data_IF_750620525834
#
_entry.id   IF_750620525834
#
_cell.length_a   1.000
_cell.length_b   1.000
_cell.length_c   1.000
_cell.angle_alpha   90.00
_cell.angle_beta   90.00
_cell.angle_gamma   90.00
#
_symmetry.space_group_name_H-M   'P 1'
#
loop_
_entity.id
_entity.type
_entity.pdbx_description
1 polymer ?
#
# COMPACT_ATOMS: atom_id res chain seq x y z
N UNK A 1 -11.44 -19.15 -27.96
CA UNK A 1 -10.96 -19.79 -28.97
C UNK A 1 -12.25 -19.10 -29.97
N UNK A 2 -13.33 -18.60 -29.72
CA UNK A 2 -13.78 -17.98 -30.66
C UNK A 2 -13.57 -16.70 -31.54
N UNK A 3 -12.39 -15.91 -30.23
CA UNK A 3 -11.57 -14.78 -30.62
C UNK A 3 -10.67 -14.91 -32.12
N UNK A 4 -10.13 -16.43 -32.08
CA UNK A 4 -8.91 -16.68 -33.11
C UNK A 4 -9.56 -17.53 -34.48
N UNK A 5 -10.93 -17.60 -34.12
CA UNK A 5 -11.61 -17.97 -35.31
C UNK A 5 -12.04 -16.77 -36.46
N UNK A 6 -11.95 -15.69 -35.93
CA UNK A 6 -11.94 -13.89 -36.35
C UNK A 6 -11.04 -13.45 -37.06
N UNK A 7 -10.15 -14.18 -37.06
CA UNK A 7 -8.85 -13.77 -37.21
C UNK A 7 -8.19 -14.38 -38.58
N UNK A 8 -8.84 -15.54 -39.18
CA UNK A 8 -9.19 -15.91 -39.81
C UNK A 8 -10.06 -15.56 -41.23
N UNK A 9 -11.10 -14.85 -41.14
CA UNK A 9 -11.97 -13.66 -42.04
C UNK A 9 -10.83 -12.90 -42.95
N UNK A 10 -12.16 -12.56 -43.98
CA UNK A 10 -11.44 -11.47 -45.01
C UNK A 10 -10.98 -10.36 -44.07
N UNK A 11 -10.04 -9.81 -45.04
CA UNK A 11 -9.62 -8.24 -44.73
C UNK A 11 -10.23 -7.42 -44.03
N UNK A 12 -11.42 -7.04 -44.27
CA UNK A 12 -12.34 -5.83 -44.01
C UNK A 12 -12.56 -6.15 -42.47
N UNK A 13 -12.76 -8.04 -42.14
CA UNK A 13 -13.27 -8.16 -40.63
C UNK A 13 -12.34 -8.03 -39.83
N UNK A 14 -10.82 -8.14 -40.43
CA UNK A 14 -9.53 -8.13 -39.29
C UNK A 14 -9.32 -6.31 -38.84
N UNK A 15 -9.69 -5.47 -39.78
CA UNK A 15 -9.15 -4.13 -39.78
C UNK A 15 -10.25 -3.66 -38.75
N UNK A 16 -11.77 -3.92 -38.76
CA UNK A 16 -12.57 -3.43 -38.33
C UNK A 16 -12.71 -4.20 -36.47
N UNK A 17 -11.77 -5.86 -36.62
CA UNK A 17 -11.30 -6.28 -35.76
C UNK A 17 -10.30 -5.58 -34.76
N UNK A 18 -9.51 -4.94 -35.42
CA UNK A 18 -8.15 -4.42 -35.10
C UNK A 18 -8.33 -2.91 -34.45
N UNK A 19 -9.38 -2.37 -35.01
CA UNK A 19 -9.84 -1.10 -34.14
C UNK A 19 -10.52 -1.46 -32.95
N UNK A 20 -11.31 -2.87 -32.96
CA UNK A 20 -12.19 -2.85 -31.74
C UNK A 20 -11.51 -3.31 -30.65
N UNK A 21 -10.68 -4.25 -31.13
CA UNK A 21 -9.45 -4.53 -29.98
C UNK A 21 -8.97 -3.10 -29.39
N UNK A 22 -8.30 -2.04 -30.15
CA UNK A 22 -7.70 -0.90 -29.65
C UNK A 22 -8.90 0.08 -28.71
N UNK A 23 -10.00 -0.04 -28.82
CA UNK A 23 -10.98 0.45 -28.35
C UNK A 23 -11.78 0.06 -27.09
N UNK A 24 -11.42 -1.26 -27.03
CA UNK A 24 -11.70 -2.13 -25.58
C UNK A 24 -11.07 -2.53 -24.89
N UNK A 25 -10.65 -2.17 -23.65
CA UNK A 25 -10.49 -2.37 -22.32
C UNK A 25 -8.92 -2.09 -22.89
N UNK A 26 -8.05 -1.18 -22.59
CA UNK A 26 -6.38 -0.65 -22.77
C UNK A 26 -5.57 -1.29 -22.43
N UNK A 27 -5.56 -1.77 -21.33
CA UNK A 27 -4.65 -2.68 -20.50
C UNK A 27 -3.70 -3.95 -20.43
N UNK A 28 -4.96 -4.75 -21.07
CA UNK A 28 -4.54 -6.08 -21.07
C UNK A 28 -4.08 -6.41 -22.72
N UNK A 29 -4.60 -5.70 -23.62
CA UNK A 29 -4.93 -6.29 -24.61
C UNK A 29 -3.30 -5.28 -25.97
N UNK A 30 -2.77 -4.42 -25.34
CA UNK A 30 -1.45 -3.64 -26.06
C UNK A 30 -0.57 -5.01 -26.56
N UNK A 31 -0.62 -5.37 -25.13
CA UNK A 31 0.49 -6.76 -25.18
C UNK A 31 -0.19 -7.64 -25.77
N UNK A 32 -0.84 -8.31 -25.84
CA UNK A 32 -2.02 -9.19 -27.31
C UNK A 32 -1.78 -8.34 -28.13
N UNK A 33 -1.85 -7.63 -28.38
CA UNK A 33 -2.10 -6.73 -30.20
C UNK A 33 -0.21 -6.69 -30.55
N UNK A 34 0.28 -6.59 -29.62
CA UNK A 34 2.04 -6.63 -29.95
C UNK A 34 2.79 -8.05 -30.25
N UNK A 35 2.26 -9.00 -29.02
CA UNK A 35 2.26 -10.27 -29.65
C UNK A 35 1.83 -10.92 -30.95
N UNK A 36 0.27 -10.22 -31.17
CA UNK A 36 -0.18 -10.70 -32.83
C UNK A 36 0.67 -10.30 -33.62
N UNK A 37 0.76 -9.11 -33.41
CA UNK A 37 1.87 -8.28 -34.84
C UNK A 37 2.89 -9.17 -34.82
N UNK A 38 3.77 -9.28 -34.14
CA UNK A 38 4.51 -10.40 -33.95
C UNK A 38 4.73 -11.63 -34.22
N UNK A 39 3.43 -12.35 -33.93
CA UNK A 39 3.21 -13.46 -34.84
C UNK A 39 2.98 -13.43 -35.96
N UNK A 40 1.86 -12.42 -36.31
CA UNK A 40 1.55 -12.01 -37.78
C UNK A 40 2.97 -11.52 -38.78
N UNK A 41 3.95 -11.02 -38.36
CA UNK A 41 5.39 -10.70 -38.96
C UNK A 41 5.91 -11.79 -39.13
N UNK A 42 5.57 -13.03 -38.17
CA UNK A 42 6.69 -14.46 -38.30
C UNK A 42 6.16 -14.97 -38.98
N UNK A 43 4.64 -15.38 -39.49
CA UNK A 43 3.54 -16.17 -39.94
C UNK A 43 3.40 -15.57 -41.65
N UNK A 44 4.34 -14.00 -41.83
CA UNK A 44 4.46 -13.69 -43.12
C UNK A 44 5.61 -13.77 -43.93
N UNK A 45 6.50 -14.49 -42.90
CA UNK A 45 8.38 -14.26 -43.27
C UNK A 45 8.85 -16.01 -43.03
N UNK A 46 8.19 -16.69 -42.31
CA UNK A 46 8.27 -18.05 -41.65
C UNK A 46 7.80 -19.04 -42.92
N UNK A 47 8.42 -20.49 -42.93
CA UNK A 47 8.45 -21.46 -43.43
C UNK A 47 6.77 -22.70 -42.57
N UNK A 48 6.22 -23.09 -42.98
CA UNK A 48 5.33 -23.61 -42.48
C UNK A 48 5.43 -24.29 -40.81
N UNK A 49 6.85 -25.28 -40.90
CA UNK A 49 7.63 -25.35 -40.33
C UNK A 49 7.81 -24.99 -39.18
N UNK A 50 8.23 -23.88 -39.33
CA UNK A 50 8.77 -23.12 -38.08
C UNK A 50 7.85 -22.18 -37.75
N UNK A 51 6.59 -22.01 -38.41
CA UNK A 51 5.44 -21.66 -37.77
C UNK A 51 4.81 -22.51 -36.86
N UNK A 52 4.56 -23.71 -37.19
CA UNK A 52 4.09 -24.89 -36.49
C UNK A 52 4.85 -24.86 -35.36
N UNK A 53 6.42 -25.28 -35.27
CA UNK A 53 7.39 -24.96 -34.25
C UNK A 53 6.77 -24.03 -32.81
N UNK A 54 6.61 -22.67 -33.65
CA UNK A 54 6.09 -22.04 -32.57
C UNK A 54 4.94 -21.71 -32.19
N UNK A 55 3.77 -21.99 -32.75
CA UNK A 55 2.62 -22.03 -32.16
C UNK A 55 3.02 -23.19 -31.14
N UNK A 56 3.07 -24.53 -31.14
CA UNK A 56 3.22 -25.34 -30.85
C UNK A 56 3.57 -25.08 -29.12
N UNK A 57 4.95 -24.26 -29.14
CA UNK A 57 5.58 -23.42 -27.96
C UNK A 57 5.17 -22.71 -27.43
N UNK A 58 4.32 -21.74 -28.18
CA UNK A 58 3.68 -21.01 -27.39
C UNK A 58 2.55 -21.36 -26.90
N UNK A 59 1.61 -22.80 -27.22
CA UNK A 59 0.68 -23.07 -27.17
C UNK A 59 0.95 -24.30 -25.64
N UNK A 60 1.82 -24.87 -25.43
CA UNK A 60 2.44 -25.27 -24.44
C UNK A 60 3.03 -24.15 -22.96
N UNK A 61 3.36 -23.10 -23.46
CA UNK A 61 3.97 -22.43 -22.66
C UNK A 61 2.72 -21.75 -21.73
N UNK A 62 1.75 -21.49 -22.74
CA UNK A 62 0.12 -20.52 -22.53
C UNK A 62 -0.30 -21.11 -21.44
N UNK A 63 -0.02 -22.28 -21.39
CA UNK A 63 -1.04 -23.28 -19.96
C UNK A 63 -0.21 -23.48 -18.81
N UNK A 64 0.93 -22.62 -18.58
CA UNK A 64 1.92 -22.72 -17.88
C UNK A 64 1.91 -20.97 -16.86
N UNK A 65 2.24 -21.04 -15.73
CA UNK A 65 2.03 -19.59 -15.16
C UNK A 65 3.46 -19.01 -15.06
N UNK A 66 3.66 -18.69 -16.36
CA UNK A 66 4.96 -18.17 -17.14
C UNK A 66 4.40 -16.79 -17.73
N UNK A 67 3.12 -16.39 -17.64
CA UNK A 67 3.03 -14.81 -18.12
C UNK A 67 3.76 -13.88 -18.29
N UNK A 68 4.35 -14.06 -16.68
CA UNK A 68 5.19 -12.74 -16.10
C UNK A 68 6.60 -13.17 -16.25
N UNK A 69 7.24 -14.65 -16.33
CA UNK A 69 8.23 -14.83 -16.96
C UNK A 69 8.75 -14.64 -18.18
N UNK A 70 7.79 -15.17 -19.36
CA UNK A 70 8.13 -14.78 -20.53
C UNK A 70 8.07 -13.21 -20.93
N UNK A 71 7.91 -12.35 -20.30
CA UNK A 71 7.44 -11.22 -20.65
C UNK A 71 9.06 -10.14 -19.60
N UNK A 72 9.12 -10.97 -18.75
CA UNK A 72 10.79 -11.18 -18.06
C UNK A 72 11.91 -10.89 -19.24
N UNK A 73 12.17 -12.48 -19.22
CA UNK A 73 12.94 -12.79 -20.71
C UNK A 73 12.88 -11.79 -21.79
N UNK A 74 11.72 -11.44 -22.46
CA UNK A 74 11.52 -10.26 -23.55
C UNK A 74 12.38 -9.10 -23.24
N UNK A 75 12.18 -8.41 -21.38
CA UNK A 75 12.65 -7.27 -21.36
C UNK A 75 13.91 -7.43 -20.83
N UNK A 76 14.55 -8.36 -20.48
CA UNK A 76 15.99 -8.60 -20.25
C UNK A 76 17.06 -8.48 -21.38
N UNK A 77 16.41 -10.16 -22.66
CA UNK A 77 17.21 -10.12 -23.59
C UNK A 77 17.02 -8.86 -24.95
N UNK A 78 16.42 -7.79 -24.75
CA UNK A 78 16.42 -6.94 -26.30
C UNK A 78 15.69 -5.28 -25.76
N UNK A 79 16.80 -4.83 -24.45
CA UNK A 79 16.53 -3.16 -24.56
C UNK A 79 17.02 -2.70 -25.39
N UNK A 80 17.58 -2.34 -26.43
CA UNK A 80 17.92 -2.10 -27.35
C UNK A 80 16.74 -1.56 -28.09
N UNK A 81 16.38 -2.67 -28.45
CA UNK A 81 15.35 -2.83 -29.97
C UNK A 81 13.81 -2.75 -29.69
N UNK A 82 13.47 -2.46 -28.27
CA UNK A 82 12.19 -1.57 -27.73
C UNK A 82 12.08 0.05 -27.79
N UNK A 83 13.49 0.68 -27.33
CA UNK A 83 13.93 1.77 -27.86
C UNK A 83 13.93 2.22 -29.26
N UNK A 84 14.28 1.33 -30.34
CA UNK A 84 14.10 1.88 -32.05
C UNK A 84 13.01 1.58 -32.59
N UNK A 85 11.62 0.77 -31.32
CA UNK A 85 10.29 0.54 -31.28
C UNK A 85 9.48 1.54 -30.92
N UNK A 86 10.20 2.87 -30.69
CA UNK A 86 9.65 4.11 -30.48
C UNK A 86 8.51 4.72 -31.47
N UNK A 87 7.23 3.66 -31.89
CA UNK A 87 6.21 3.79 -32.59
C UNK A 87 4.90 3.18 -31.48
N UNK A 88 4.37 4.01 -30.79
CA UNK A 88 4.10 5.68 -31.09
C UNK A 88 3.75 6.21 -29.81
N UNK A 89 4.69 7.00 -29.47
CA UNK A 89 4.44 8.26 -28.14
C UNK A 89 4.09 9.11 -28.48
N UNK A 90 4.04 9.76 -29.58
CA UNK A 90 3.34 10.64 -30.74
C UNK A 90 1.39 10.61 -30.27
N UNK A 91 1.13 9.32 -30.86
CA UNK A 91 -0.13 8.45 -30.46
C UNK A 91 -0.46 8.92 -29.06
N UNK A 92 0.67 8.60 -28.31
CA UNK A 92 0.15 8.83 -26.32
C UNK A 92 0.20 10.19 -26.24
N UNK A 93 0.36 10.87 -26.40
CA UNK A 93 0.59 12.39 -26.24
C UNK A 93 -0.53 12.77 -27.29
N UNK A 94 -1.42 12.61 -28.19
CA UNK A 94 -2.24 12.76 -28.77
C UNK A 94 -3.38 12.30 -28.03
N UNK A 95 -3.49 10.91 -27.88
CA UNK A 95 -4.47 10.24 -27.07
C UNK A 95 -4.45 10.48 -25.80
N UNK A 96 -3.41 11.21 -24.96
CA UNK A 96 -3.81 12.15 -24.04
C UNK A 96 -4.45 13.42 -24.02
N UNK A 97 -4.06 14.29 -25.04
CA UNK A 97 -4.65 15.36 -25.63
C UNK A 97 -5.82 15.30 -25.98
N UNK A 98 -6.37 14.31 -26.72
CA UNK A 98 -7.56 14.07 -26.97
C UNK A 98 -8.59 13.65 -25.79
N UNK A 99 -8.04 12.80 -24.84
CA UNK A 99 -8.63 12.48 -23.67
C UNK A 99 -8.63 13.44 -22.54
N UNK A 100 -8.72 14.52 -22.40
CA UNK A 100 -7.58 15.56 -21.35
C UNK A 100 -8.81 15.23 -20.13
N UNK A 101 -10.24 15.25 -20.50
CA UNK A 101 -11.13 14.81 -19.31
C UNK A 101 -11.34 13.49 -18.87
N UNK A 102 -11.13 12.83 -19.20
CA UNK A 102 -10.04 11.22 -18.22
C UNK A 102 -8.47 11.36 -17.73
N UNK A 103 -8.11 12.24 -18.31
CA UNK A 103 -6.34 12.17 -17.80
C UNK A 103 -6.50 13.16 -16.57
N UNK A 104 -7.57 13.61 -16.46
CA UNK A 104 -7.51 15.12 -15.07
C UNK A 104 -8.13 14.39 -14.17
N UNK A 105 -8.80 13.46 -14.52
CA UNK A 105 -9.75 11.94 -12.88
C UNK A 105 -8.66 11.16 -13.08
N UNK A 106 -7.52 11.09 -13.76
CA UNK A 106 -6.36 9.70 -12.75
C UNK A 106 -6.24 10.25 -11.63
N UNK A 107 -5.43 9.32 -10.72
CA UNK A 107 -5.28 9.62 -9.10
C UNK A 107 -3.58 9.49 -9.39
N UNK A 108 -3.09 9.90 -8.36
CA UNK A 108 -1.15 9.78 -8.39
C UNK A 108 -0.50 8.73 -8.78
N UNK A 109 -1.00 7.45 -8.20
CA UNK A 109 -0.87 6.12 -8.87
C UNK A 109 -0.41 5.91 -10.00
N UNK A 110 -1.89 6.20 -10.81
CA UNK A 110 -1.71 6.10 -12.45
C UNK A 110 -0.46 6.85 -13.27
N UNK A 111 -0.41 8.12 -12.52
CA UNK A 111 0.61 8.88 -13.35
C UNK A 111 1.44 8.34 -13.35
N UNK A 112 2.27 7.86 -11.90
CA UNK A 112 3.33 7.30 -11.63
C UNK A 112 3.65 5.67 -12.21
N UNK A 113 2.45 5.01 -12.49
CA UNK A 113 2.51 4.19 -13.48
C UNK A 113 2.47 4.58 -15.43
N UNK A 114 2.19 5.31 -15.41
CA UNK A 114 2.40 5.95 -16.55
C UNK A 114 4.13 5.96 -16.95
N UNK A 115 4.50 6.93 -15.68
CA UNK A 115 6.23 7.61 -16.16
C UNK A 115 6.52 5.75 -15.88
N UNK A 116 6.38 4.96 -15.19
CA UNK A 116 7.30 3.60 -15.30
C UNK A 116 7.12 2.91 -16.13
N UNK A 117 5.99 2.42 -17.19
CA UNK A 117 5.66 1.81 -17.96
C UNK A 117 5.98 2.86 -19.74
N UNK A 118 6.38 3.84 -19.41
CA UNK A 118 7.07 4.48 -20.53
C UNK A 118 8.63 4.44 -20.61
N UNK A 119 9.21 3.78 -19.48
CA UNK A 119 9.84 3.35 -19.33
C UNK A 119 10.85 5.35 -18.90
N UNK A 120 10.10 5.50 -18.34
CA UNK A 120 10.73 6.92 -17.82
C UNK A 120 10.99 7.98 -19.07
N UNK A 121 9.87 8.05 -20.46
CA UNK A 121 10.28 8.99 -21.41
C UNK A 121 10.08 10.05 -20.76
N UNK A 122 10.95 11.21 -21.47
CA UNK A 122 11.13 12.48 -20.76
C UNK A 122 9.75 13.63 -21.15
N UNK A 123 9.23 12.92 -22.10
CA UNK A 123 7.85 13.97 -22.32
C UNK A 123 7.15 13.41 -21.68
N UNK A 124 6.82 11.97 -21.29
CA UNK A 124 5.81 11.51 -20.26
C UNK A 124 6.16 11.76 -18.80
N UNK A 125 7.69 11.95 -18.67
CA UNK A 125 7.30 12.43 -17.73
C UNK A 125 7.52 13.99 -16.90
N UNK A 126 7.86 14.50 -18.20
CA UNK A 126 7.41 16.36 -17.91
C UNK A 126 6.00 16.41 -17.77
N UNK A 127 4.98 15.94 -18.21
CA UNK A 127 4.18 16.06 -18.20
C UNK A 127 2.73 15.62 -16.93
N UNK A 128 3.43 14.42 -16.47
CA UNK A 128 3.54 14.02 -15.18
C UNK A 128 3.86 14.56 -13.85
N UNK A 129 4.87 15.64 -14.27
CA UNK A 129 5.58 16.54 -13.04
C UNK A 129 4.69 17.43 -13.08
N UNK A 130 4.41 18.08 -14.10
CA UNK A 130 3.25 19.11 -14.55
C UNK A 130 2.43 19.17 -13.84
N UNK A 131 1.53 17.84 -14.12
CA UNK A 131 0.07 17.81 -13.30
C UNK A 131 0.38 17.68 -12.05
N UNK A 132 1.12 16.67 -11.30
CA UNK A 132 1.57 16.40 -10.19
C UNK A 132 1.73 17.13 -9.44
N UNK A 133 2.94 18.38 -9.84
CA UNK A 133 3.38 19.81 -9.03
C UNK A 133 2.04 20.43 -8.58
N UNK A 134 0.50 20.19 -9.36
CA UNK A 134 -0.15 21.42 -8.50
C UNK A 134 -1.34 20.63 -7.58
N UNK A 135 -0.84 19.30 -7.49
CA UNK A 135 -1.07 17.98 -5.68
C UNK A 135 -0.27 18.56 -4.51
N UNK A 136 -1.38 18.56 -3.58
CA UNK A 136 -1.10 19.00 -2.44
C UNK A 136 -0.64 17.77 -1.63
N UNK A 137 -1.25 16.42 -2.15
CA UNK A 137 -1.46 15.51 -1.26
C UNK A 137 -0.79 14.11 -2.57
N UNK A 138 0.17 13.29 -2.63
CA UNK A 138 0.52 12.44 -3.10
C UNK A 138 0.05 10.70 -2.60
N UNK A 139 -0.78 9.75 -3.18
CA UNK A 139 -1.27 8.54 -2.89
C UNK A 139 -0.11 7.86 -3.61
N UNK A 140 0.63 6.84 -2.81
CA UNK A 140 0.88 5.50 -4.09
C UNK A 140 0.92 4.30 -2.96
N UNK A 141 0.71 3.40 -3.75
CA UNK A 141 -0.08 2.21 -3.75
C UNK A 141 0.72 0.97 -4.10
N UNK A 142 1.60 1.17 -5.58
CA UNK A 142 2.30 -0.03 -6.14
C UNK A 142 3.79 0.24 -5.45
N UNK A 143 4.19 -1.16 -6.01
CA UNK A 143 5.85 -0.82 -5.94
C UNK A 143 6.35 -0.23 -7.24
N UNK A 144 5.73 -0.33 -8.54
CA UNK A 144 6.25 0.44 -9.72
C UNK A 144 5.93 2.36 -9.40
N UNK A 145 5.03 2.03 -8.50
CA UNK A 145 4.61 3.58 -8.53
C UNK A 145 6.02 4.46 -7.50
N UNK A 146 6.50 3.59 -7.13
CA UNK A 146 7.79 4.20 -6.23
C UNK A 146 9.18 4.40 -6.89
N UNK A 147 9.52 3.80 -8.00
CA UNK A 147 10.44 4.21 -8.41
C UNK A 147 10.25 5.39 -9.37
N UNK A 148 9.09 5.33 -10.00
CA UNK A 148 8.90 6.31 -10.73
C UNK A 148 8.49 7.68 -9.94
N UNK A 149 8.21 7.69 -8.26
CA UNK A 149 7.84 8.69 -8.02
C UNK A 149 9.36 9.58 -7.34
N UNK A 150 10.46 8.97 -7.38
CA UNK A 150 11.87 9.26 -7.35
C UNK A 150 12.36 10.20 -8.64
N UNK A 151 11.36 9.85 -9.78
CA UNK A 151 12.48 10.79 -10.94
C UNK A 151 11.08 12.04 -10.95
N UNK A 152 9.71 11.68 -10.83
CA UNK A 152 9.14 13.07 -10.65
C UNK A 152 9.08 13.91 -9.29
N UNK A 153 9.47 13.39 -8.15
CA UNK A 153 10.18 14.30 -6.95
C UNK A 153 11.73 15.06 -7.73
N UNK A 154 12.60 14.63 -8.23
CA UNK A 154 13.68 15.16 -8.24
C UNK A 154 13.23 16.26 -9.37
N UNK A 155 12.53 16.21 -10.14
CA UNK A 155 11.94 17.45 -11.08
C UNK A 155 11.04 17.94 -10.40
N UNK A 156 10.13 18.17 -9.82
CA UNK A 156 9.34 18.75 -9.64
C UNK A 156 9.31 19.52 -8.40
N UNK A 157 10.47 18.80 -7.21
CA UNK A 157 11.15 19.74 -6.22
C UNK A 157 9.93 19.77 -5.29
N UNK A 158 8.64 19.28 -4.57
CA UNK A 158 7.72 20.13 -3.93
C UNK A 158 8.02 20.67 -2.80
N UNK A 159 7.57 21.41 -2.44
CA UNK A 159 7.61 22.45 -0.99
C UNK A 159 6.12 21.89 -0.10
N UNK A 160 6.44 21.38 1.13
CA UNK A 160 5.29 21.22 1.89
C UNK A 160 4.10 20.10 1.02
N UNK A 161 4.24 19.40 0.42
CA UNK A 161 3.56 18.00 -0.50
C UNK A 161 3.71 16.84 0.80
N UNK A 162 2.29 16.46 1.09
CA UNK A 162 2.48 15.20 1.82
C UNK A 162 2.29 14.33 0.97
N UNK A 163 2.88 12.95 1.03
CA UNK A 163 2.93 11.74 0.34
C UNK A 163 2.56 10.38 1.38
N UNK A 164 1.73 9.96 0.85
CA UNK A 164 0.94 9.07 1.57
C UNK A 164 1.66 7.38 1.09
N UNK A 165 1.79 6.35 1.29
CA UNK A 165 2.11 5.04 1.17
C UNK A 165 1.06 4.45 1.84
N UNK A 166 0.30 3.32 1.36
CA UNK A 166 -0.79 2.94 1.06
C UNK A 166 -0.67 1.08 0.77
N UNK A 167 -0.74 0.61 1.74
CA UNK A 167 -0.77 -1.08 1.20
C UNK A 167 0.34 -2.06 0.58
N UNK A 168 1.20 -1.63 0.81
CA UNK A 168 2.86 -1.96 0.30
C UNK A 168 2.78 -3.57 0.55
N UNK A 169 1.73 -4.60 -0.05
CA UNK A 169 2.15 -5.55 -0.03
C UNK A 169 3.05 -6.91 -0.07
N UNK A 170 4.06 -5.93 -0.83
CA UNK A 170 5.30 -6.47 -1.49
C UNK A 170 6.47 -5.73 -0.50
N UNK A 171 6.37 -5.72 0.72
CA UNK A 171 7.62 -4.80 1.35
C UNK A 171 8.82 -5.40 0.44
N UNK A 172 9.54 -4.89 0.05
CA UNK A 172 11.11 -5.32 -0.70
C UNK A 172 11.78 -4.13 0.51
N UNK A 173 13.02 -4.87 0.54
CA UNK A 173 14.69 -3.93 0.81
C UNK A 173 14.45 -2.44 -0.10
N UNK A 174 14.40 -2.87 -1.21
CA UNK A 174 14.12 -1.67 -2.18
C UNK A 174 13.35 -0.05 -2.02
N UNK A 175 11.90 -0.35 -0.70
CA UNK A 175 11.48 1.08 -0.74
C UNK A 175 12.20 1.12 0.79
N UNK A 176 12.75 0.59 1.73
CA UNK A 176 13.98 1.03 2.74
C UNK A 176 14.65 2.14 2.08
N UNK A 177 15.50 2.04 0.66
CA UNK A 177 16.16 2.42 -0.07
C UNK A 177 15.33 3.98 -0.73
N UNK A 178 14.03 3.62 -1.06
CA UNK A 178 13.81 4.66 -2.11
C UNK A 178 12.65 5.88 -0.47
N UNK A 179 12.70 5.65 0.49
CA UNK A 179 12.39 6.04 1.77
C UNK A 179 13.46 6.97 1.95
N UNK A 180 14.61 6.29 2.38
CA UNK A 180 15.77 6.80 2.72
C UNK A 180 16.16 8.30 1.50
N UNK A 181 15.56 8.01 0.37
CA UNK A 181 16.38 9.28 -0.78
C UNK A 181 14.80 10.17 -0.81
N UNK A 182 14.00 10.19 -0.43
CA UNK A 182 12.79 10.79 -0.28
C UNK A 182 13.14 11.83 0.76
N UNK A 183 13.66 11.17 2.02
CA UNK A 183 13.66 12.12 3.23
C UNK A 183 14.61 13.34 3.13
N UNK A 184 15.45 12.93 2.01
CA UNK A 184 16.16 14.96 1.89
C UNK A 184 15.11 15.86 1.15
N UNK A 185 13.83 15.71 0.76
CA UNK A 185 12.73 16.61 0.38
C UNK A 185 12.41 17.39 1.85
N UNK A 186 11.59 18.20 1.75
CA UNK A 186 10.44 19.15 2.67
C UNK A 186 9.16 18.10 2.78
N UNK A 187 8.98 17.05 2.86
CA UNK A 187 7.70 16.33 3.19
C UNK A 187 6.80 16.18 4.39
N UNK A 188 5.98 16.55 4.33
CA UNK A 188 5.12 15.29 4.98
C UNK A 188 4.98 14.11 4.72
N UNK A 189 4.88 13.12 6.01
CA UNK A 189 4.59 11.66 5.50
C UNK A 189 3.48 10.77 6.07
N UNK A 190 2.72 10.31 5.33
CA UNK A 190 1.39 9.23 6.45
C UNK A 190 1.90 7.88 5.54
N UNK A 191 2.48 7.14 6.72
CA UNK A 191 2.66 5.94 6.09
C UNK A 191 1.59 4.84 6.68
N UNK A 192 1.15 3.97 5.66
CA UNK A 192 0.17 3.22 6.12
C UNK A 192 0.33 1.86 5.66
N UNK A 193 0.66 0.77 6.20
CA UNK A 193 1.57 -0.64 6.02
C UNK A 193 0.67 -1.19 5.75
N UNK A 194 0.30 -2.31 5.05
CA UNK A 194 -0.84 -3.55 5.00
C UNK A 194 -1.29 -4.19 6.54
N UNK A 195 -2.48 -4.56 6.89
CA UNK A 195 -2.38 -5.15 7.96
C UNK A 195 -2.63 -6.86 7.50
N UNK A 196 -1.48 -7.27 7.99
CA UNK A 196 -1.45 -8.66 7.80
C UNK A 196 -2.71 -8.82 9.14
N UNK A 197 -3.11 -10.55 8.62
CA UNK A 197 -4.26 -10.62 9.85
C UNK A 197 -2.92 -11.42 11.22
N UNK A 198 -3.55 -11.07 12.25
CA UNK A 198 -2.86 -11.00 13.89
C UNK A 198 -1.80 -12.73 13.97
N UNK A 199 -2.49 -13.05 13.35
CA UNK A 199 -2.33 -14.94 12.88
C UNK A 199 -0.96 -15.09 13.96
N UNK A 200 0.16 -14.42 13.71
CA UNK A 200 1.67 -14.48 14.50
C UNK A 200 1.67 -13.79 15.53
N UNK A 201 2.38 -14.04 16.66
CA UNK A 201 3.05 -13.05 17.63
C UNK A 201 3.55 -11.99 17.06
N UNK A 202 2.94 -10.37 17.27
CA UNK A 202 3.09 -9.59 16.33
C UNK A 202 5.19 -8.92 16.82
N UNK A 203 5.36 -9.65 18.10
CA UNK A 203 7.15 -8.96 18.42
C UNK A 203 8.09 -9.98 17.96
N UNK A 204 7.56 -11.04 17.70
CA UNK A 204 8.75 -11.67 16.30
C UNK A 204 8.25 -11.70 14.97
N UNK A 205 7.50 -10.86 14.78
CA UNK A 205 6.88 -11.95 13.53
C UNK A 205 7.87 -10.78 12.23
N UNK A 206 8.10 -11.86 11.42
CA UNK A 206 8.93 -11.06 10.66
C UNK A 206 8.24 -9.94 9.67
N UNK A 207 7.17 -9.33 9.76
CA UNK A 207 6.04 -8.46 9.49
C UNK A 207 6.76 -7.21 10.21
N UNK A 208 6.77 -7.19 11.65
CA UNK A 208 6.98 -6.34 12.59
C UNK A 208 8.54 -5.61 12.35
N UNK A 209 9.42 -6.59 12.32
CA UNK A 209 10.77 -6.07 12.24
C UNK A 209 11.13 -5.22 10.16
N UNK A 210 10.08 -5.50 9.55
CA UNK A 210 10.18 -4.96 7.86
C UNK A 210 9.61 -3.68 8.39
N UNK A 211 8.00 -3.61 8.89
CA UNK A 211 7.55 -2.23 9.89
C UNK A 211 8.84 -1.52 10.43
N UNK A 212 9.45 -1.96 11.49
CA UNK A 212 9.85 -1.19 12.08
C UNK A 212 11.18 -0.51 11.33
N UNK A 213 11.61 -1.72 10.35
CA UNK A 213 12.84 -0.67 9.29
C UNK A 213 12.46 0.01 8.32
N UNK A 214 11.18 0.45 8.07
CA UNK A 214 10.07 1.47 7.22
C UNK A 214 10.37 2.75 7.95
N UNK A 215 9.77 2.43 9.54
CA UNK A 215 9.58 3.65 10.72
C UNK A 215 10.83 4.73 10.48
N UNK A 216 12.07 3.48 11.01
CA UNK A 216 13.10 3.86 10.95
C UNK A 216 13.93 4.62 10.21
N UNK A 217 13.47 3.86 8.62
CA UNK A 217 13.75 4.89 7.26
C UNK A 217 13.13 6.43 7.13
N UNK A 218 11.67 6.37 7.50
CA UNK A 218 10.91 7.21 7.51
C UNK A 218 11.29 8.92 8.35
N UNK A 219 12.62 7.90 9.62
CA UNK A 219 12.61 9.00 10.48
C UNK A 219 13.86 9.33 10.97
N UNK A 220 14.92 9.10 9.73
CA UNK A 220 16.43 9.13 10.08
C UNK A 220 16.61 10.91 9.94
N UNK A 221 18.17 10.64 11.10
CA UNK A 221 18.32 11.96 11.77
C UNK A 221 18.71 12.96 11.04
N UNK A 222 18.18 14.10 10.69
CA UNK A 222 19.31 15.03 9.98
C UNK A 222 18.21 15.44 8.90
N UNK A 223 16.77 15.00 8.71
CA UNK A 223 16.17 15.02 7.15
C UNK A 223 14.54 16.07 7.63
N UNK A 224 14.92 16.46 6.09
CA UNK A 224 13.46 17.80 6.11
C UNK A 224 12.31 17.30 6.09
N UNK A 225 11.91 16.03 6.52
CA UNK A 225 10.64 15.24 6.63
C UNK A 225 10.20 14.94 8.02
N UNK A 226 8.83 15.29 7.64
CA UNK A 226 7.79 15.15 9.54
C UNK A 226 6.93 14.04 8.81
N UNK A 227 6.89 12.46 9.77
CA UNK A 227 6.15 11.44 9.46
C UNK A 227 4.67 12.51 10.66
N UNK A 228 4.23 12.64 10.07
CA UNK A 228 2.42 12.68 10.90
C UNK A 228 1.78 11.39 11.50
N UNK A 229 1.42 10.56 10.27
CA UNK A 229 0.68 9.65 10.32
C UNK A 229 1.34 7.99 10.25
N UNK A 230 1.44 7.34 11.08
CA UNK A 230 1.84 5.92 10.66
C UNK A 230 0.63 4.93 11.16
N UNK A 231 0.53 3.82 10.53
CA UNK A 231 -0.46 2.50 10.56
C UNK A 231 0.94 1.20 10.29
N UNK A 232 0.83 0.49 11.32
CA UNK A 232 1.41 -0.54 10.78
C UNK A 232 1.91 -1.45 12.33
N UNK A 233 2.35 -2.79 12.28
CA UNK A 233 2.94 -4.06 13.47
C UNK A 233 3.96 -2.67 13.72
N UNK A 234 4.21 -2.88 15.36
CA UNK A 234 5.28 -2.38 15.84
C UNK A 234 6.00 -3.52 16.19
N UNK A 235 7.22 -3.89 16.47
CA UNK A 235 8.05 -4.70 17.60
C UNK A 235 8.52 -3.25 18.50
N UNK A 236 9.42 -3.81 19.65
CA UNK A 236 9.86 -3.36 20.68
C UNK A 236 10.72 -2.08 20.24
N UNK A 237 11.42 -2.60 19.16
CA UNK A 237 12.38 -1.59 18.29
C UNK A 237 11.39 -0.46 17.61
N UNK A 238 10.68 -0.88 16.90
CA UNK A 238 10.10 0.50 16.17
C UNK A 238 8.97 1.22 17.04
N UNK A 239 8.85 0.71 18.43
CA UNK A 239 8.42 1.93 19.36
C UNK A 239 8.94 2.71 19.88
N UNK A 240 10.30 2.78 19.94
CA UNK A 240 11.49 3.24 20.42
C UNK A 240 11.58 4.72 19.39
N UNK A 241 11.83 4.05 18.12
CA UNK A 241 11.35 5.01 16.96
C UNK A 241 10.17 5.89 16.78
N UNK A 242 9.65 5.89 17.59
CA UNK A 242 8.34 6.23 16.71
C UNK A 242 8.91 7.88 16.97
N UNK A 243 8.25 9.23 15.99
CA UNK A 243 8.72 11.04 16.17
C UNK A 243 7.77 11.46 16.63
N UNK A 244 8.14 12.46 17.25
CA UNK A 244 7.67 13.14 18.18
C UNK A 244 6.87 14.07 17.54
N UNK A 245 7.11 14.31 16.28
CA UNK A 245 6.00 14.96 15.21
C UNK A 245 4.38 14.01 14.97
N UNK A 246 4.45 12.69 15.35
CA UNK A 246 3.31 12.07 15.52
C UNK A 246 1.97 12.53 15.91
N UNK A 247 1.03 12.77 14.57
CA UNK A 247 -0.41 13.29 14.83
C UNK A 247 -1.67 11.87 15.26
N UNK A 248 -0.83 11.07 14.51
CA UNK A 248 -1.66 10.19 14.31
C UNK A 248 -1.44 8.70 14.31
N UNK A 249 -1.62 7.75 15.21
CA UNK A 249 -0.88 6.80 15.64
C UNK A 249 -1.72 5.28 15.72
N UNK A 250 -1.66 4.11 14.58
CA UNK A 250 -2.61 3.05 14.63
C UNK A 250 -1.49 2.04 14.69
N UNK A 251 -1.52 1.16 15.56
CA UNK A 251 -0.51 -0.11 16.06
C UNK A 251 -1.16 -1.61 16.38
N UNK A 252 -0.64 -2.49 15.47
CA UNK A 252 -0.65 -3.55 16.04
C UNK A 252 0.68 -3.78 16.78
N UNK A 253 0.56 -4.16 18.19
CA UNK A 253 1.65 -4.82 19.24
C UNK A 253 1.37 -5.85 19.85
N UNK A 254 2.19 -6.69 20.96
CA UNK A 254 2.14 -7.48 21.67
C UNK A 254 1.55 -7.31 22.72
N UNK A 255 1.09 -7.82 23.80
CA UNK A 255 0.35 -7.53 25.00
C UNK A 255 1.63 -6.85 26.07
N UNK A 256 3.13 -7.50 25.44
CA UNK A 256 4.06 -7.60 26.74
C UNK A 256 4.47 -5.90 26.16
N UNK A 257 4.45 -5.50 25.15
CA UNK A 257 5.19 -3.94 24.23
C UNK A 257 4.42 -2.91 24.65
N UNK A 258 2.71 -3.18 24.94
CA UNK A 258 1.61 -2.46 25.60
C UNK A 258 2.14 -1.14 26.70
N UNK A 259 3.08 -1.39 27.71
CA UNK A 259 3.90 -0.65 28.65
C UNK A 259 4.70 0.01 27.76
N UNK A 260 5.54 -0.22 26.71
CA UNK A 260 6.51 0.50 26.21
C UNK A 260 6.18 1.48 25.08
N UNK A 261 5.18 1.11 24.33
CA UNK A 261 4.30 2.25 23.21
C UNK A 261 3.67 3.39 24.62
N UNK A 262 3.16 2.74 25.83
CA UNK A 262 2.42 4.00 26.40
C UNK A 262 3.57 5.27 27.09
N UNK A 263 4.37 4.46 27.51
CA UNK A 263 6.05 5.25 27.99
C UNK A 263 6.47 6.46 26.78
N UNK A 264 6.69 6.14 25.47
CA UNK A 264 6.58 6.48 24.19
C UNK A 264 5.73 7.45 24.04
N UNK A 265 4.54 7.18 24.04
CA UNK A 265 3.35 8.02 23.32
C UNK A 265 3.52 9.49 24.29
N UNK A 266 3.61 9.17 26.23
CA UNK A 266 3.81 10.34 26.75
C UNK A 266 4.51 11.26 26.30
N UNK A 267 5.87 10.70 25.37
CA UNK A 267 6.43 11.77 25.06
C UNK A 267 6.42 12.07 23.83
N UNK A 268 5.08 12.13 22.82
CA UNK A 268 5.14 12.61 21.64
C UNK A 268 3.61 13.62 21.99
N UNK A 269 4.04 14.99 22.06
CA UNK A 269 3.20 15.99 22.37
C UNK A 269 2.29 16.17 21.31
N UNK A 270 2.30 15.39 19.86
CA UNK A 270 1.52 16.00 18.97
C UNK A 270 0.34 15.16 18.75
N UNK A 271 0.92 14.33 19.46
CA UNK A 271 -0.51 13.01 18.79
C UNK A 271 -1.67 13.39 19.58
N UNK A 272 -2.47 13.16 18.50
CA UNK A 272 -4.12 13.82 18.46
C UNK A 272 -5.27 12.29 18.46
N UNK A 273 -4.74 10.60 17.80
CA UNK A 273 -5.84 10.15 17.39
C UNK A 273 -4.34 8.91 18.04
N UNK A 274 -4.90 7.74 18.71
CA UNK A 274 -4.35 6.32 18.66
C UNK A 274 -5.45 5.54 18.93
N UNK A 275 -4.87 4.33 18.14
CA UNK A 275 -5.66 3.36 18.17
C UNK A 275 -4.75 1.84 17.79
N UNK A 276 -4.87 1.37 19.05
CA UNK A 276 -3.94 -0.24 18.97
C UNK A 276 -5.10 -1.27 19.11
N UNK A 277 -4.48 -2.18 18.04
CA UNK A 277 -4.44 -3.33 17.46
C UNK A 277 -3.87 -4.45 18.82
N UNK A 278 -4.59 -5.91 19.10
CA UNK A 278 -3.92 -6.56 19.95
C UNK A 278 -4.45 -7.75 19.94
N UNK A 279 -3.50 -9.04 19.89
CA UNK A 279 -4.30 -9.94 20.46
C UNK A 279 -5.18 -9.66 22.23
N UNK A 280 -6.34 -10.52 22.41
CA UNK A 280 -6.12 -10.63 24.13
C UNK A 280 -5.82 -12.05 24.39
N UNK A 281 -4.80 -12.45 24.08
CA UNK A 281 -3.84 -13.21 24.81
C UNK A 281 -2.84 -12.63 25.07
N UNK A 282 -2.96 -13.15 26.90
CA UNK A 282 -1.97 -12.56 27.87
C UNK A 282 -2.53 -10.98 28.25
N UNK A 283 -3.58 -11.03 27.94
CA UNK A 283 -4.19 -9.44 28.80
C UNK A 283 -4.05 -9.16 29.83
N UNK A 284 -3.73 -10.41 30.75
CA UNK A 284 -3.86 -10.37 32.20
C UNK A 284 -2.48 -9.93 32.30
N UNK A 285 -1.17 -10.18 31.81
CA UNK A 285 -0.61 -8.77 31.77
C UNK A 285 -0.25 -7.98 31.58
N UNK A 286 -0.98 -6.59 31.46
CA UNK A 286 -0.94 -5.90 30.85
C UNK A 286 -2.18 -4.76 32.34
N UNK A 287 -2.55 -6.14 32.82
CA UNK A 287 -2.75 -5.31 34.09
C UNK A 287 -2.17 -4.62 35.11
N UNK A 288 -0.69 -4.83 35.09
CA UNK A 288 0.23 -4.82 35.95
C UNK A 288 1.02 -3.66 35.62
N UNK A 289 0.26 -2.62 34.62
CA UNK A 289 1.01 -1.73 34.22
C UNK A 289 1.50 -0.14 34.86
N UNK A 290 0.79 -0.69 35.85
CA UNK A 290 1.08 0.37 37.06
C UNK A 290 -0.12 1.33 36.90
N UNK A 291 -0.29 2.32 37.72
CA UNK A 291 -0.80 3.85 37.46
C UNK A 291 -0.45 4.44 36.53
N UNK A 292 -0.54 4.80 35.10
CA UNK A 292 -0.34 5.38 34.06
C UNK A 292 -1.36 6.47 34.44
N UNK A 293 -0.79 7.31 35.31
CA UNK A 293 -1.78 8.67 35.86
C UNK A 293 -1.69 9.52 35.40
N UNK A 294 -1.09 10.07 33.94
CA UNK A 294 -0.66 10.85 32.66
C UNK A 294 -1.93 10.80 32.23
N UNK A 295 -2.81 11.95 31.70
CA UNK A 295 -3.47 12.76 30.67
C UNK A 295 -3.10 12.22 29.41
N UNK A 296 -3.05 11.90 28.65
CA UNK A 296 -2.78 12.25 26.91
C UNK A 296 -3.82 12.86 26.37
N UNK A 297 -3.53 14.35 25.87
CA UNK A 297 -4.57 15.07 24.93
C UNK A 297 -5.17 14.75 23.77
N UNK A 298 -5.57 13.39 23.95
CA UNK A 298 -6.18 12.52 22.78
C UNK A 298 -7.68 12.96 22.07
N UNK A 299 -7.81 13.52 21.27
CA UNK A 299 -9.19 13.24 20.53
C UNK A 299 -10.02 12.18 20.65
N UNK A 300 -8.90 11.21 20.39
CA UNK A 300 -9.96 9.91 20.11
C UNK A 300 -8.92 8.27 20.30
N UNK A 301 -9.51 7.79 20.98
CA UNK A 301 -8.69 6.29 21.40
C UNK A 301 -9.75 5.19 20.80
N UNK A 302 -8.81 4.68 20.08
CA UNK A 302 -9.63 2.83 19.69
C UNK A 302 -8.46 1.98 20.22
N UNK A 303 -9.37 0.97 20.86
CA UNK A 303 -8.63 -0.58 20.98
C UNK A 303 -9.33 -1.56 20.30
N UNK A 304 -8.48 -2.27 19.16
CA UNK A 304 -8.93 -3.41 18.78
C UNK A 304 -8.29 -4.57 19.32
N UNK A 305 -9.35 -5.28 19.66
CA UNK A 305 -8.61 -6.90 20.56
C UNK A 305 -9.39 -7.94 19.96
N UNK A 306 -8.55 -8.84 19.66
CA UNK A 306 -8.65 -9.73 18.74
C UNK A 306 -8.51 -10.93 19.34
N UNK A 307 -9.42 -12.02 19.25
CA UNK A 307 -10.08 -13.26 20.05
C UNK A 307 -9.65 -13.30 21.14
N UNK A 308 -10.83 -11.99 21.70
CA UNK A 308 -11.38 -12.10 23.09
C UNK A 308 -12.54 -12.85 23.15
N UNK A 309 -12.33 -13.82 24.53
CA UNK A 309 -13.16 -14.27 25.39
C UNK A 309 -13.71 -13.94 26.24
N UNK A 310 -15.09 -14.46 27.03
CA UNK A 310 -15.52 -14.08 28.33
C UNK A 310 -14.93 -13.81 29.62
N UNK A 311 -13.52 -14.73 29.73
CA UNK A 311 -12.68 -14.81 31.12
C UNK A 311 -11.62 -13.39 30.64
N UNK A 312 -12.19 -12.75 29.55
CA UNK A 312 -10.71 -11.91 29.37
C UNK A 312 -11.86 -10.29 29.90
N UNK A 313 -13.11 -10.59 30.22
CA UNK A 313 -13.87 -9.17 29.98
C UNK A 313 -13.45 -7.82 31.50
N UNK A 314 -13.41 -8.87 32.59
CA UNK A 314 -12.39 -7.97 33.75
C UNK A 314 -10.87 -7.56 33.31
N UNK A 315 -10.00 -8.16 32.52
CA UNK A 315 -8.98 -7.56 32.10
C UNK A 315 -9.09 -6.30 30.92
N UNK A 316 -9.86 -6.56 30.38
CA UNK A 316 -10.28 -5.45 28.94
C UNK A 316 -10.69 -4.39 29.48
N UNK A 317 -11.65 -4.29 30.62
CA UNK A 317 -12.54 -3.53 31.32
C UNK A 317 -11.21 -2.60 32.46
N UNK A 318 -10.61 -3.37 32.76
CA UNK A 318 -9.32 -3.32 33.48
C UNK A 318 -8.23 -2.12 32.54
N UNK A 319 -7.75 -2.22 31.72
CA UNK A 319 -6.76 -1.92 30.33
C UNK A 319 -7.55 -0.70 30.29
N UNK A 320 -9.09 -0.53 29.76
CA UNK A 320 -9.60 0.22 29.60
C UNK A 320 -9.42 1.58 30.49
N UNK A 321 -10.03 1.68 31.77
CA UNK A 321 -10.14 2.09 32.84
C UNK A 321 -9.04 2.71 33.10
N UNK A 322 -7.72 2.26 33.12
CA UNK A 322 -6.03 2.41 33.49
C UNK A 322 -5.34 3.72 32.55
N UNK A 323 -5.87 3.41 31.38
CA UNK A 323 -5.10 3.70 30.26
C UNK A 323 -5.90 5.20 29.61
N UNK A 324 -7.40 5.23 29.25
CA UNK A 324 -7.95 6.15 28.32
C UNK A 324 -8.99 6.98 29.18
N UNK A 325 -8.66 7.91 30.07
CA UNK A 325 -9.52 8.70 30.82
C UNK A 325 -9.54 10.09 29.89
N UNK A 326 -10.45 10.74 29.84
CA UNK A 326 -10.81 11.77 29.14
C UNK A 326 -11.27 11.62 27.49
N UNK A 327 -10.48 10.70 26.81
CA UNK A 327 -10.61 10.99 25.59
C UNK A 327 -11.86 10.35 25.20
N UNK A 328 -12.80 10.18 24.00
CA UNK A 328 -13.95 8.91 23.51
C UNK A 328 -12.94 7.97 23.05
N UNK A 329 -13.72 6.88 23.77
CA UNK A 329 -13.09 5.61 23.80
C UNK A 329 -13.82 4.59 22.25
N UNK A 330 -13.21 4.27 21.23
CA UNK A 330 -13.96 3.25 20.65
C UNK A 330 -13.01 1.76 21.04
N UNK A 331 -14.07 0.71 21.41
CA UNK A 331 -13.83 -0.42 21.68
C UNK A 331 -14.33 -1.68 20.29
N UNK A 332 -13.28 -2.38 20.00
CA UNK A 332 -13.57 -3.03 18.90
C UNK A 332 -13.07 -4.68 19.07
N UNK A 333 -14.27 -5.55 19.65
CA UNK A 333 -13.46 -6.69 19.46
C UNK A 333 -14.28 -7.64 18.75
N UNK A 334 -12.93 -8.51 17.67
CA UNK A 334 -12.68 -9.24 16.39
C UNK A 334 -12.59 -10.64 16.77
N UNK A 335 -13.51 -11.10 15.83
CA UNK A 335 -13.46 -12.81 16.17
C UNK A 335 -13.75 -13.46 17.61
N UNK A 336 -14.54 -12.38 18.45
CA UNK A 336 -14.92 -12.48 20.29
C UNK A 336 -15.81 -13.54 20.15
N UNK A 337 -15.76 -14.53 21.38
CA UNK A 337 -16.16 -15.70 21.53
C UNK A 337 -16.93 -15.09 23.09
N UNK A 338 -18.04 -13.70 22.89
CA UNK A 338 -18.86 -13.11 23.86
C UNK A 338 -19.88 -13.17 23.35
N UNK A 339 -20.98 -13.73 24.67
CA UNK A 339 -22.22 -13.59 24.40
C UNK A 339 -22.96 -12.28 24.54
N UNK A 340 -24.42 -12.30 24.31
CA UNK A 340 -24.67 -11.28 25.08
C UNK A 340 -24.86 -11.29 26.07
N UNK A 341 -24.67 -11.94 27.30
CA UNK A 341 -24.86 -11.10 28.68
C UNK A 341 -23.27 -11.01 29.16
N UNK A 342 -22.16 -11.54 28.55
CA UNK A 342 -20.92 -10.85 28.61
C UNK A 342 -20.50 -9.86 27.85
N UNK A 343 -21.57 -9.62 27.04
CA UNK A 343 -21.53 -7.57 25.91
C UNK A 343 -22.02 -6.87 26.93
N UNK A 344 -23.27 -7.67 27.91
CA UNK A 344 -23.90 -6.93 29.20
C UNK A 344 -22.95 -6.51 30.17
N UNK A 345 -22.47 -7.21 30.54
CA UNK A 345 -21.20 -7.22 31.61
C UNK A 345 -20.29 -6.52 31.70
N UNK A 346 -19.56 -6.38 30.00
CA UNK A 346 -18.55 -5.76 30.11
C UNK A 346 -19.15 -4.04 29.70
N UNK A 347 -20.47 -4.00 29.64
CA UNK A 347 -20.67 -2.37 29.36
C UNK A 347 -20.83 -1.76 30.75
N UNK A 348 -21.39 -2.80 32.18
CA UNK A 348 -21.71 -2.52 33.45
C UNK A 348 -20.26 -2.56 33.99
N UNK A 349 -18.96 -3.29 33.48
CA UNK A 349 -17.84 -3.29 34.05
C UNK A 349 -17.42 -1.57 33.93
N UNK A 350 -17.26 -1.10 32.59
CA UNK A 350 -17.07 0.29 31.90
C UNK A 350 -17.64 1.19 32.50
N UNK A 351 -18.73 1.08 32.66
CA UNK A 351 -19.55 2.15 33.23
C UNK A 351 -19.37 2.33 34.88
N UNK A 352 -19.06 1.49 35.52
CA UNK A 352 -18.40 0.97 37.15
C UNK A 352 -17.24 1.52 36.81
N UNK A 353 -16.38 1.91 35.92
CA UNK A 353 -15.16 2.36 35.95
C UNK A 353 -14.93 4.08 35.41
N UNK A 354 -16.15 4.59 34.82
CA UNK A 354 -16.88 5.73 34.89
C UNK A 354 -16.25 6.22 33.17
N UNK A 355 -15.82 5.17 32.67
CA UNK A 355 -15.12 5.28 31.30
C UNK A 355 -16.30 5.57 30.05
N UNK A 356 -16.39 6.56 29.06
CA UNK A 356 -17.24 7.24 28.04
C UNK A 356 -16.41 6.65 26.85
N UNK A 357 -17.67 5.56 27.14
CA UNK A 357 -17.21 4.95 25.43
C UNK A 357 -18.20 5.18 24.86
N UNK A 358 -17.59 5.31 23.46
CA UNK A 358 -18.86 6.10 22.14
C UNK A 358 -19.28 4.90 21.01
N UNK A 359 -18.47 3.92 21.19
CA UNK A 359 -18.72 3.34 20.19
C UNK A 359 -18.33 1.67 20.90
N UNK A 360 -18.98 0.66 21.30
CA UNK A 360 -18.60 -0.84 21.51
C UNK A 360 -19.29 -1.51 19.76
N UNK A 361 -17.75 -2.71 19.47
CA UNK A 361 -18.64 -3.38 18.48
C UNK A 361 -18.07 -4.77 18.54
N UNK A 362 -18.65 -5.78 18.69
CA UNK A 362 -18.10 -6.87 19.00
C UNK A 362 -18.74 -8.16 17.70
#
# INVERSE_FOLDING_TARGET
MEILGHYLCPRKTRKDLEIELQYSYRHLRMQEFDASKYVCKIISKGSNAEIKRIMNEIQEEWHSNIRNHTIALLTERFPERLTKYGCRIVDFENAILNNKDDFDKLNVDNFLRMVFESHYNKAVVNMVTTKMAKMREWEVHSPSGLSALMVVLQQTKPKGLTLQFIDQTSVSTSLTGYLANITKYHLTFRLMLPKTPLDENPSSSPTAAVHDAFLSAATLPGDNTTLKWFSGFLSRTGIQQLPPSLTYLRVGLSSEDLQRLFLRILRIKELKYLVISMRCSNIENVVNLGKLQTTLDLTNIGIALYGAEETDLPHIATLVQRCFTGAPLHLWLHEANITGDGAAQLLQLLCNHNVKCKEIKI
#
